data_IF_657061196179
#
_entry.id   IF_657061196179
#
_cell.length_a   1.000
_cell.length_b   1.000
_cell.length_c   1.000
_cell.angle_alpha   90.00
_cell.angle_beta   90.00
_cell.angle_gamma   90.00
#
_symmetry.space_group_name_H-M   'P 1'
#
loop_
_entity.id
_entity.type
_entity.pdbx_description
1 polymer ?
#
# COMPACT_ATOMS: atom_id res chain seq x y z
N UNK A 1 -3.07 10.15 -6.11
CA UNK A 1 -3.60 8.70 -6.16
C UNK A 1 -2.65 7.81 -5.24
N UNK A 2 -1.46 7.67 -4.96
CA UNK A 2 -0.44 7.08 -4.29
C UNK A 2 -0.40 7.28 -2.77
N UNK A 3 0.01 8.69 -2.84
CA UNK A 3 -0.18 9.52 -1.67
C UNK A 3 -1.89 8.79 -0.66
N UNK A 4 -2.57 9.26 -1.39
CA UNK A 4 -4.24 8.42 -0.39
C UNK A 4 -4.26 7.10 -0.12
N UNK A 5 -3.18 6.24 -0.64
CA UNK A 5 -2.53 4.68 -0.27
C UNK A 5 -2.07 4.64 0.74
N UNK A 6 -0.90 5.66 0.61
CA UNK A 6 -0.47 5.52 1.87
C UNK A 6 -0.86 5.92 3.26
N UNK A 7 -1.71 7.16 3.28
CA UNK A 7 -2.43 7.57 4.29
C UNK A 7 -3.47 8.39 3.48
N UNK A 8 -4.60 7.82 4.48
CA UNK A 8 -5.90 8.50 4.88
C UNK A 8 -6.52 7.83 6.14
N UNK A 9 -7.50 9.06 6.39
CA UNK A 9 -8.34 9.03 7.55
C UNK A 9 -9.39 7.92 7.83
N UNK A 10 -9.51 7.30 6.99
CA UNK A 10 -10.41 5.46 7.50
C UNK A 10 -9.18 4.51 8.25
N UNK A 11 -8.13 4.80 7.16
CA UNK A 11 -6.97 3.56 7.42
C UNK A 11 -6.43 4.19 9.40
N UNK A 12 -6.01 5.33 9.59
CA UNK A 12 -5.96 5.97 10.88
C UNK A 12 -6.81 5.32 11.99
N UNK A 13 -8.17 5.22 11.36
CA UNK A 13 -9.34 5.09 12.61
C UNK A 13 -8.85 3.68 12.77
N UNK A 14 -8.81 3.02 11.73
CA UNK A 14 -8.92 1.24 11.57
C UNK A 14 -7.78 0.63 12.23
N UNK A 15 -6.83 0.95 12.20
CA UNK A 15 -5.71 0.93 13.03
C UNK A 15 -5.60 1.35 14.51
N UNK A 16 -6.23 2.24 15.10
CA UNK A 16 -6.46 3.04 16.19
C UNK A 16 -7.79 1.87 17.10
N UNK A 17 -7.99 1.77 16.16
CA UNK A 17 -9.61 0.70 16.51
C UNK A 17 -8.92 -0.94 16.72
N UNK A 18 -7.75 -1.14 16.26
CA UNK A 18 -7.02 -2.48 16.49
C UNK A 18 -6.62 -2.46 17.47
N UNK A 19 -5.47 -1.34 18.23
CA UNK A 19 -4.83 -1.29 19.51
C UNK A 19 -5.72 -1.68 20.50
N UNK A 20 -5.48 -1.17 21.98
CA UNK A 20 -6.32 -0.77 23.05
C UNK A 20 -6.16 0.22 23.04
N UNK A 21 -6.19 1.69 22.32
CA UNK A 21 -6.03 3.07 22.76
C UNK A 21 -7.36 3.54 21.97
N UNK A 22 -8.31 2.47 21.08
CA UNK A 22 -9.40 3.20 21.14
C UNK A 22 -10.32 2.30 20.49
N UNK A 23 -11.54 2.50 20.63
CA UNK A 23 -12.90 1.42 19.93
C UNK A 23 -13.83 1.97 19.30
N UNK A 24 -13.96 1.18 17.95
CA UNK A 24 -15.24 1.83 16.85
C UNK A 24 -16.20 1.44 17.27
N UNK A 25 -17.34 2.16 17.60
CA UNK A 25 -18.28 2.13 18.37
C UNK A 25 -19.17 1.46 17.16
N UNK A 26 -18.68 1.77 15.50
CA UNK A 26 -19.66 1.28 14.41
C UNK A 26 -19.85 -0.53 14.66
N UNK A 27 -20.20 -1.06 13.88
CA UNK A 27 -20.62 -2.21 13.43
C UNK A 27 -19.75 -2.54 12.47
N UNK A 28 -18.48 -2.58 12.44
CA UNK A 28 -17.55 -3.16 11.85
C UNK A 28 -17.03 -4.66 12.17
N UNK A 29 -17.78 -5.76 11.32
CA UNK A 29 -17.20 -6.99 11.80
C UNK A 29 -16.44 -6.94 11.45
N UNK A 30 -15.19 -7.09 10.48
CA UNK A 30 -13.74 -7.53 10.30
C UNK A 30 -13.05 -7.34 11.12
N UNK A 31 -13.40 -5.50 11.52
CA UNK A 31 -12.49 -5.18 12.99
C UNK A 31 -12.63 -5.85 14.25
N UNK A 32 -13.93 -6.21 14.65
CA UNK A 32 -14.55 -6.93 15.65
C UNK A 32 -13.94 -8.35 15.83
N UNK A 33 -14.07 -9.15 14.68
CA UNK A 33 -13.15 -10.46 14.62
C UNK A 33 -11.96 -10.21 14.97
N UNK A 34 -10.71 -9.78 14.38
CA UNK A 34 -9.89 -9.36 14.43
C UNK A 34 -9.73 -9.46 16.29
N UNK A 35 -9.96 -8.05 17.13
CA UNK A 35 -10.20 -7.71 17.88
C UNK A 35 -10.49 -8.68 19.17
N UNK A 36 -11.16 -9.67 18.42
CA UNK A 36 -11.68 -11.02 19.53
C UNK A 36 -10.68 -12.39 19.05
N UNK A 37 -9.60 -11.71 18.59
CA UNK A 37 -8.82 -13.02 18.12
C UNK A 37 -9.33 -14.21 16.90
N UNK A 38 -10.67 -13.91 16.54
CA UNK A 38 -11.72 -14.22 15.33
C UNK A 38 -11.10 -14.09 14.12
N UNK A 39 -9.59 -13.63 13.78
CA UNK A 39 -9.50 -13.39 12.54
C UNK A 39 -9.05 -14.82 11.59
N UNK A 40 -9.70 -14.26 10.24
CA UNK A 40 -9.31 -15.67 9.11
C UNK A 40 -9.08 -14.61 8.15
N UNK A 41 -7.60 -15.29 7.36
CA UNK A 41 -7.03 -15.11 5.94
C UNK A 41 -8.94 -14.20 5.49
N UNK A 42 -9.71 -14.63 5.38
CA UNK A 42 -10.79 -14.50 4.08
C UNK A 42 -11.65 -13.01 4.27
N UNK A 43 -11.01 -12.60 5.54
CA UNK A 43 -11.83 -11.15 6.24
C UNK A 43 -11.27 -10.09 5.10
N UNK A 44 -12.61 -9.27 4.50
CA UNK A 44 -12.67 -8.58 3.32
C UNK A 44 -11.64 -7.22 3.76
N UNK A 45 -11.22 -6.71 4.81
CA UNK A 45 -9.85 -5.90 5.12
C UNK A 45 -8.67 -6.25 4.60
N UNK A 46 -8.36 -7.37 5.03
CA UNK A 46 -7.11 -8.11 4.03
C UNK A 46 -6.93 -7.89 2.68
N UNK A 47 -8.66 -8.36 2.02
CA UNK A 47 -8.56 -8.46 0.77
C UNK A 47 -8.01 -6.96 0.09
N UNK A 48 -8.45 -6.05 0.93
CA UNK A 48 -8.91 -4.46 0.43
C UNK A 48 -7.40 -3.79 0.30
N UNK A 49 -6.76 -4.01 1.72
CA UNK A 49 -5.89 -3.61 2.49
C UNK A 49 -4.28 -3.84 0.88
N UNK A 50 -4.70 -5.30 0.93
CA UNK A 50 -3.68 -5.92 -0.57
C UNK A 50 -3.61 -5.07 -1.58
N UNK A 51 -5.08 -5.27 -2.32
CA UNK A 51 -5.40 -4.45 -3.15
C UNK A 51 -4.78 -3.24 -3.59
N UNK A 52 -5.18 -2.00 -2.18
CA UNK A 52 -4.98 -0.87 -2.45
C UNK A 52 -3.05 -0.68 -2.25
N UNK A 53 -2.71 -0.83 -1.63
CA UNK A 53 -1.14 -1.26 -1.03
C UNK A 53 -0.44 -1.38 -2.84
N UNK A 54 -0.85 -2.56 -3.40
CA UNK A 54 -0.13 -3.01 -4.72
C UNK A 54 -0.88 -1.72 -5.65
N UNK A 55 -2.00 -1.77 -5.38
CA UNK A 55 -2.63 -0.46 -6.41
C UNK A 55 -1.68 1.02 -6.24
N UNK A 56 -1.33 1.63 -5.32
CA UNK A 56 -0.85 2.37 -4.82
C UNK A 56 1.02 2.40 -5.51
N UNK A 57 1.57 1.12 -4.99
CA UNK A 57 2.65 0.43 -5.64
C UNK A 57 2.97 1.04 -7.22
N UNK A 58 1.63 0.04 -7.67
CA UNK A 58 1.80 0.46 -9.07
C UNK A 58 1.39 1.84 -9.71
N UNK A 59 1.04 2.48 -9.11
CA UNK A 59 0.74 4.19 -9.35
C UNK A 59 2.37 4.44 -9.18
N UNK A 60 3.18 4.18 -7.98
CA UNK A 60 4.36 4.81 -8.33
C UNK A 60 5.23 4.41 -9.75
N UNK A 61 4.96 3.30 -9.81
CA UNK A 61 5.79 2.86 -10.91
C UNK A 61 5.20 3.53 -12.01
N UNK A 62 4.31 3.77 -12.25
CA UNK A 62 3.76 3.80 -13.84
C UNK A 62 4.50 5.60 -13.63
N UNK A 63 4.32 6.43 -12.71
CA UNK A 63 5.22 7.74 -12.62
C UNK A 63 6.44 8.04 -12.54
N UNK A 64 7.07 6.91 -12.19
CA UNK A 64 8.75 6.67 -12.22
C UNK A 64 9.49 6.55 -13.72
N UNK A 65 8.33 5.42 -14.77
CA UNK A 65 8.33 5.62 -16.06
C UNK A 65 8.13 6.68 -16.78
N UNK A 66 7.24 7.31 -16.54
CA UNK A 66 6.48 8.61 -17.38
C UNK A 66 7.19 10.11 -17.01
N UNK A 67 8.19 9.99 -15.74
CA UNK A 67 8.42 11.08 -15.22
C UNK A 67 9.42 11.90 -16.54
N UNK A 68 10.46 11.21 -17.07
CA UNK A 68 11.00 11.46 -18.02
C UNK A 68 10.60 12.29 -19.36
N UNK A 69 9.50 12.03 -19.67
CA UNK A 69 8.59 11.88 -20.58
C UNK A 69 7.86 13.54 -20.48
N UNK A 70 8.01 14.18 -19.58
CA UNK A 70 7.45 15.48 -19.06
C UNK A 70 8.20 16.41 -19.99
N UNK A 71 8.00 17.26 -21.03
CA UNK A 71 8.87 18.30 -21.73
C UNK A 71 8.84 19.51 -20.34
N UNK A 72 9.77 19.96 -20.60
CA UNK A 72 10.89 21.27 -19.92
C UNK A 72 10.15 21.24 -18.24
N UNK A 73 10.52 20.07 -18.09
CA UNK A 73 10.04 20.44 -16.56
C UNK A 73 11.74 20.61 -15.95
N UNK A 74 11.30 21.63 -14.73
CA UNK A 74 12.45 21.69 -14.13
C UNK A 74 12.98 20.66 -13.22
N UNK A 75 14.50 20.44 -13.67
CA UNK A 75 14.95 19.80 -12.92
C UNK A 75 14.75 19.36 -11.72
N UNK A 76 15.24 20.68 -10.64
CA UNK A 76 14.80 20.54 -9.10
C UNK A 76 13.46 19.95 -8.78
N UNK A 77 12.86 20.35 -9.04
CA UNK A 77 11.52 19.72 -9.45
C UNK A 77 11.16 18.24 -9.63
N UNK A 78 11.66 17.78 -10.44
CA UNK A 78 11.83 16.55 -10.92
C UNK A 78 12.02 15.40 -10.01
N UNK A 79 14.02 15.91 -9.53
CA UNK A 79 13.97 15.30 -8.94
C UNK A 79 13.29 15.24 -7.30
N UNK A 80 12.90 16.16 -6.60
CA UNK A 80 12.16 16.45 -5.81
C UNK A 80 11.14 15.01 -5.57
N UNK A 81 10.01 15.46 -6.96
CA UNK A 81 9.03 14.33 -7.40
C UNK A 81 9.63 12.92 -7.17
N UNK A 82 10.98 12.78 -8.12
CA UNK A 82 10.81 11.26 -7.76
C UNK A 82 11.44 10.92 -6.46
N UNK A 83 12.09 11.43 -5.75
CA UNK A 83 12.38 11.15 -4.08
C UNK A 83 11.45 11.04 -3.74
N UNK A 84 9.98 11.89 -3.69
CA UNK A 84 8.74 11.81 -2.61
C UNK A 84 7.76 10.55 -3.26
N UNK A 85 7.69 10.31 -4.78
CA UNK A 85 7.44 9.03 -5.06
C UNK A 85 7.93 7.23 -4.51
N UNK A 86 9.54 7.56 -4.82
CA UNK A 86 10.45 6.51 -3.88
C UNK A 86 9.71 6.57 -2.67
N UNK A 87 9.75 8.07 -1.51
CA UNK A 87 9.36 7.43 -0.69
C UNK A 87 8.44 6.95 -0.40
N UNK A 88 6.77 7.45 -0.98
CA UNK A 88 5.19 6.92 -0.94
C UNK A 88 6.01 5.19 -0.69
N UNK A 89 6.31 4.82 -2.08
CA UNK A 89 6.63 3.30 -2.64
C UNK A 89 6.94 2.59 -1.57
N UNK A 90 8.26 2.87 -0.88
CA UNK A 90 9.37 2.48 0.18
C UNK A 90 7.67 1.96 1.48
N UNK A 91 7.59 3.07 1.83
CA UNK A 91 5.73 3.50 2.71
C UNK A 91 5.37 2.28 2.75
N UNK A 92 4.34 1.71 1.05
CA UNK A 92 3.40 1.30 0.74
C UNK A 92 3.82 -0.02 0.90
N UNK A 93 5.40 -0.53 0.40
CA UNK A 93 6.03 -2.01 0.58
C UNK A 93 6.49 -2.22 2.83
N UNK A 94 7.07 -1.21 3.40
CA UNK A 94 6.78 -1.10 4.57
C UNK A 94 5.41 -1.63 4.92
N UNK A 95 4.37 -1.37 5.08
CA UNK A 95 2.97 -1.82 5.30
C UNK A 95 2.97 -3.28 4.96
N UNK A 96 3.28 -3.09 3.81
CA UNK A 96 2.64 -4.90 2.96
C UNK A 96 3.32 -6.14 3.63
N UNK A 97 4.87 -5.59 4.35
CA UNK A 97 5.33 -6.47 4.76
C UNK A 97 5.31 -7.05 6.32
N UNK A 98 4.80 -5.23 6.91
CA UNK A 98 4.09 -5.52 8.61
C UNK A 98 3.21 -6.36 8.70
N UNK A 99 2.40 -6.27 7.32
CA UNK A 99 0.94 -6.80 7.81
C UNK A 99 0.62 -8.50 7.51
N UNK A 100 1.84 -8.66 6.33
CA UNK A 100 1.63 -9.93 5.06
C UNK A 100 3.01 -10.77 5.63
N UNK A 101 4.26 -10.05 6.05
CA UNK A 101 5.34 -10.94 6.37
C UNK A 101 5.90 -10.69 4.81
N UNK A 102 6.54 -12.05 3.99
CA UNK A 102 7.26 -12.04 2.94
C UNK A 102 5.78 -11.16 1.68
N UNK A 103 6.42 -10.64 1.07
CA UNK A 103 5.61 -10.27 -0.03
C UNK A 103 6.59 -10.34 -1.64
N UNK A 104 5.59 -9.96 -2.70
CA UNK A 104 6.00 -9.84 -3.91
C UNK A 104 6.43 -8.56 -3.93
N UNK A 105 8.00 -8.06 -4.54
CA UNK A 105 8.82 -7.26 -4.44
C UNK A 105 9.26 -7.37 -6.15
N UNK A 106 8.41 -5.40 -6.53
CA UNK A 106 8.68 -4.93 -8.33
C UNK A 106 9.30 -3.74 -7.84
N UNK A 107 10.66 -3.79 -8.96
CA UNK A 107 11.23 -2.18 -8.93
C UNK A 107 10.59 -1.21 -10.39
N UNK A 108 9.59 -2.47 -10.79
CA UNK A 108 8.97 -1.84 -12.11
C UNK A 108 7.74 -2.17 -12.17
N UNK A 109 7.00 -1.37 -13.32
CA UNK A 109 5.96 -2.18 -13.71
C UNK A 109 5.80 -3.15 -14.19
N UNK A 110 5.40 -4.22 -14.03
CA UNK A 110 4.81 -5.69 -14.64
C UNK A 110 3.76 -6.05 -15.15
N UNK A 111 3.63 -6.98 -15.79
CA UNK A 111 2.55 -7.55 -16.89
C UNK A 111 1.26 -8.62 -15.66
N UNK A 112 0.58 -9.11 -16.28
CA UNK A 112 -0.43 -9.66 -15.69
C UNK A 112 0.51 -10.98 -15.53
N UNK A 113 1.35 -11.43 -16.50
CA UNK A 113 2.06 -12.77 -16.61
C UNK A 113 2.96 -12.77 -16.13
N UNK A 114 3.77 -12.08 -15.76
CA UNK A 114 4.76 -11.90 -14.51
C UNK A 114 4.42 -11.79 -13.43
N UNK A 115 3.45 -11.32 -13.12
CA UNK A 115 2.84 -11.63 -11.54
C UNK A 115 2.44 -12.99 -11.22
N UNK A 116 2.21 -13.59 -11.84
CA UNK A 116 1.90 -15.06 -11.14
C UNK A 116 3.09 -15.64 -11.64
N UNK A 117 4.05 -15.48 -11.92
CA UNK A 117 5.57 -16.07 -11.48
C UNK A 117 6.49 -15.52 -10.81
N UNK A 118 5.86 -14.40 -9.85
CA UNK A 118 6.73 -14.19 -8.80
C UNK A 118 6.90 -14.83 -7.35
N UNK A 119 7.77 -15.26 -6.80
CA UNK A 119 7.87 -15.70 -5.34
C UNK A 119 8.00 -14.67 -4.70
N UNK A 120 7.33 -14.55 -3.39
CA UNK A 120 7.50 -13.76 -2.46
C UNK A 120 8.87 -13.94 -1.96
N UNK A 121 9.16 -12.29 -1.70
CA UNK A 121 10.49 -12.35 -1.44
C UNK A 121 10.96 -11.97 0.04
N UNK A 122 11.91 -11.78 1.18
CA UNK A 122 11.80 -11.35 2.15
C UNK A 122 11.84 -9.77 2.37
#
# INVERSE_FOLDING_TARGET
MAYSQMYNAGRMWSDESLSDNAYDGRSVDDQRAIRKGMATPSLDIFKNEWKDLYGGIKTCHVFLEKVDLVPNMDASVKARMIAEIRYIRASLYFRLTNLYGAVPFFTEDITLEESRSVSRTW
#
